data_IF_357744680448
#
_entry.id   IF_357744680448
#
_cell.length_a   1.000
_cell.length_b   1.000
_cell.length_c   1.000
_cell.angle_alpha   90.00
_cell.angle_beta   90.00
_cell.angle_gamma   90.00
#
_symmetry.space_group_name_H-M   'P 1'
#
loop_
_entity.id
_entity.type
_entity.pdbx_description
1 polymer ?
#
# COMPACT_ATOMS: atom_id res chain seq x y z
N UNK A 1 5.82 14.00 9.51
CA UNK A 1 6.24 13.48 7.95
C UNK A 1 5.79 13.69 6.68
N UNK A 2 6.71 14.71 6.55
CA UNK A 2 6.00 15.60 4.89
C UNK A 2 6.04 14.35 4.02
N UNK A 3 5.09 14.98 2.72
CA UNK A 3 5.35 14.23 1.48
C UNK A 3 6.77 13.19 1.24
N UNK A 4 6.71 12.38 1.04
CA UNK A 4 8.16 11.83 0.31
C UNK A 4 8.24 12.11 -0.76
N UNK A 5 9.61 12.80 -1.10
CA UNK A 5 10.26 13.17 -2.57
C UNK A 5 10.55 11.35 -3.35
N UNK A 6 11.29 11.71 -4.43
CA UNK A 6 11.89 10.80 -4.76
C UNK A 6 12.71 9.89 -4.07
N UNK A 7 12.70 8.70 -3.64
CA UNK A 7 13.40 8.08 -2.87
C UNK A 7 13.35 8.56 -1.50
N UNK A 8 12.11 9.06 -1.24
CA UNK A 8 11.60 9.41 0.10
C UNK A 8 10.93 8.37 0.51
N UNK A 9 10.75 7.97 1.89
CA UNK A 9 10.40 7.13 2.72
C UNK A 9 8.48 6.99 3.10
N UNK A 10 7.67 6.89 2.71
CA UNK A 10 6.46 6.44 3.11
C UNK A 10 5.93 5.28 4.18
N UNK A 11 5.27 5.28 4.80
CA UNK A 11 4.46 4.87 5.96
C UNK A 11 3.65 3.59 5.51
N UNK A 12 3.83 3.00 5.86
CA UNK A 12 2.89 1.22 5.09
C UNK A 12 1.95 0.98 6.48
N UNK A 13 0.58 0.87 5.92
CA UNK A 13 -0.56 1.01 6.84
C UNK A 13 -1.24 0.07 6.27
N UNK A 14 -2.18 -0.86 7.62
CA UNK A 14 -3.56 -1.86 7.03
C UNK A 14 -4.63 -1.09 8.13
N UNK A 15 -5.78 -1.65 7.56
CA UNK A 15 -6.74 -1.04 8.58
C UNK A 15 -6.83 -1.84 9.94
N UNK A 16 -7.15 -0.29 10.91
CA UNK A 16 -7.02 -1.01 12.33
C UNK A 16 -8.36 -1.51 12.76
N UNK A 17 -8.40 -1.82 14.13
CA UNK A 17 -9.67 -3.09 14.21
C UNK A 17 -10.54 -2.32 14.11
N UNK A 18 -11.04 -0.77 14.46
CA UNK A 18 -11.63 0.07 14.94
C UNK A 18 -12.19 0.99 13.77
N UNK A 19 -11.41 1.01 12.28
CA UNK A 19 -11.75 1.28 11.25
C UNK A 19 -13.48 1.62 10.92
N UNK A 20 -13.34 3.08 10.29
CA UNK A 20 -14.49 3.18 10.03
C UNK A 20 -15.31 2.50 8.86
N UNK A 21 -16.39 2.09 8.61
CA UNK A 21 -17.22 1.07 7.87
C UNK A 21 -16.65 1.70 6.23
N UNK A 22 -16.88 3.08 6.19
CA UNK A 22 -16.80 4.03 5.01
C UNK A 22 -15.68 4.05 4.60
N UNK A 23 -14.90 4.17 5.25
CA UNK A 23 -13.28 4.45 4.85
C UNK A 23 -13.04 2.85 4.60
N UNK A 24 -13.31 1.54 5.04
CA UNK A 24 -12.99 -0.07 4.74
C UNK A 24 -13.58 -0.41 3.41
N UNK A 25 -14.72 0.04 3.04
CA UNK A 25 -15.50 0.22 1.60
C UNK A 25 -14.91 0.55 0.83
N UNK A 26 -14.44 1.68 0.73
CA UNK A 26 -13.77 2.67 -0.36
C UNK A 26 -12.23 2.46 -0.38
N UNK A 27 -11.56 1.34 0.82
CA UNK A 27 -9.88 0.94 0.31
C UNK A 27 -10.06 -0.02 -0.50
N UNK A 28 -11.22 -1.18 0.08
CA UNK A 28 -11.68 -2.45 -0.37
C UNK A 28 -10.55 -3.31 0.63
N UNK A 29 -11.16 -4.29 0.17
CA UNK A 29 -10.32 -5.81 1.16
C UNK A 29 -9.14 -6.04 0.23
N UNK A 30 -8.07 -6.72 1.01
CA UNK A 30 -7.25 -6.65 0.28
C UNK A 30 -6.04 -5.97 -0.18
N UNK A 31 -6.45 -4.49 -0.01
CA UNK A 31 -5.50 -3.50 -0.27
C UNK A 31 -4.46 -3.52 0.50
N UNK A 32 -3.01 -2.55 -0.45
CA UNK A 32 -1.64 -2.99 0.29
C UNK A 32 -1.99 -0.96 -0.14
N UNK A 33 -1.62 -0.18 1.23
CA UNK A 33 -2.01 1.06 1.83
C UNK A 33 -0.60 1.64 2.22
N UNK A 34 -0.34 2.78 1.55
CA UNK A 34 1.18 3.53 2.21
C UNK A 34 0.95 5.17 2.16
N UNK A 35 1.38 6.00 2.82
CA UNK A 35 1.27 7.02 3.14
C UNK A 35 2.01 7.75 4.18
N UNK A 36 1.81 9.82 4.41
CA UNK A 36 2.32 10.04 4.72
C UNK A 36 1.40 11.10 5.87
N UNK A 37 2.09 11.69 7.12
CA UNK A 37 1.54 12.52 8.07
C UNK A 37 1.11 13.79 7.44
N UNK A 38 -0.31 14.28 7.64
CA UNK A 38 -0.46 15.88 7.02
C UNK A 38 -0.04 16.85 8.28
N UNK A 39 0.09 18.19 8.41
CA UNK A 39 0.71 19.04 9.12
C UNK A 39 -0.73 19.48 10.20
N UNK A 40 -1.94 19.32 9.76
CA UNK A 40 -3.32 18.84 9.71
C UNK A 40 -3.67 18.09 11.37
N UNK A 41 -2.29 17.35 11.09
CA UNK A 41 -2.47 15.57 11.91
C UNK A 41 -3.57 14.81 11.48
N UNK A 42 -4.38 14.69 10.15
CA UNK A 42 -4.61 13.89 9.30
C UNK A 42 -3.46 13.01 8.51
N UNK A 43 -3.72 12.08 7.54
CA UNK A 43 -2.68 10.67 7.17
C UNK A 43 -3.49 11.27 5.49
N UNK A 44 -2.52 10.72 4.16
CA UNK A 44 -2.98 11.16 3.02
C UNK A 44 -2.58 9.51 2.87
N UNK A 45 -3.02 8.62 2.37
CA UNK A 45 -3.11 7.43 2.09
C UNK A 45 -2.98 7.23 0.95
N UNK A 46 -2.56 6.54 0.20
CA UNK A 46 -2.53 6.10 -1.34
C UNK A 46 -2.75 4.56 -0.99
N UNK A 47 -3.44 3.89 -2.02
CA UNK A 47 -3.91 2.17 -2.29
C UNK A 47 -3.91 1.68 -3.36
N UNK A 48 -3.97 0.40 -3.18
CA UNK A 48 -4.23 -0.17 -4.71
C UNK A 48 -4.65 -1.76 -3.98
N UNK A 49 -6.08 -2.27 -4.69
CA UNK A 49 -6.71 -3.03 -4.44
C UNK A 49 -6.95 -4.38 -4.91
N UNK A 50 -5.96 -3.80 -6.76
CA UNK A 50 -6.23 -5.04 -8.19
C UNK A 50 -7.53 -5.09 -8.73
N UNK A 51 -7.92 -3.55 -9.08
CA UNK A 51 -9.67 -3.17 -9.19
C UNK A 51 -9.37 -3.93 -10.97
N UNK A 52 -8.79 -3.77 -11.52
CA UNK A 52 -8.53 -4.48 -12.82
C UNK A 52 -8.49 -5.95 -12.91
N UNK A 53 -8.05 -6.80 -12.05
CA UNK A 53 -7.67 -8.12 -11.90
C UNK A 53 -6.13 -8.24 -13.19
N UNK A 54 -5.13 -7.53 -12.56
CA UNK A 54 -3.78 -7.26 -13.09
C UNK A 54 -3.82 -8.65 -12.81
N UNK A 55 -2.52 -9.16 -13.59
CA UNK A 55 -2.13 -10.64 -13.05
C UNK A 55 -0.60 -10.05 -12.26
N UNK A 56 -0.17 -9.24 -12.17
CA UNK A 56 1.20 -8.54 -11.80
C UNK A 56 0.65 -8.23 -10.82
N UNK A 57 -0.51 -7.66 -10.21
CA UNK A 57 -0.96 -7.24 -8.45
C UNK A 57 -1.54 -8.65 -8.12
N UNK A 58 -1.36 -9.44 -7.98
CA UNK A 58 -1.64 -10.79 -7.42
C UNK A 58 -0.66 -10.89 -6.28
N UNK A 59 0.34 -10.39 -6.06
CA UNK A 59 1.31 -10.13 -4.44
C UNK A 59 0.82 -8.80 -4.00
N UNK A 60 0.31 -8.92 -2.85
CA UNK A 60 0.39 -7.39 -1.81
C UNK A 60 1.59 -7.04 -1.69
N UNK A 61 3.09 -7.19 -2.09
CA UNK A 61 4.02 -6.20 -2.03
C UNK A 61 4.36 -5.17 -3.38
N UNK A 62 3.88 -5.80 -4.43
CA UNK A 62 3.51 -5.60 -5.99
C UNK A 62 2.24 -3.93 -5.85
N UNK A 63 1.02 -4.42 -4.81
CA UNK A 63 0.15 -3.50 -5.16
C UNK A 63 0.72 -2.31 -3.74
N UNK A 64 1.61 -2.39 -2.73
CA UNK A 64 2.12 -2.06 -2.10
C UNK A 64 2.92 -0.55 -2.59
N UNK A 65 4.06 -1.19 -3.75
CA UNK A 65 4.93 -0.65 -4.89
C UNK A 65 4.10 0.30 -5.92
N UNK A 66 3.14 -0.19 -6.10
CA UNK A 66 2.24 0.49 -7.25
C UNK A 66 1.76 1.89 -6.59
N UNK A 67 0.73 1.70 -5.44
CA UNK A 67 0.41 3.01 -4.35
C UNK A 67 1.93 4.23 -4.39
N UNK A 68 3.11 3.20 -3.80
CA UNK A 68 4.05 4.32 -3.62
C UNK A 68 4.58 4.93 -4.67
N UNK A 69 4.70 4.10 -5.67
CA UNK A 69 5.32 4.58 -6.58
C UNK A 69 4.09 6.11 -7.53
N UNK A 70 2.94 6.14 -7.27
CA UNK A 70 2.00 7.12 -7.77
C UNK A 70 1.72 7.87 -6.31
N UNK A 71 2.01 7.26 -4.96
CA UNK A 71 2.76 8.76 -4.19
C UNK A 71 3.65 9.53 -4.98
N UNK A 72 4.61 8.95 -5.04
CA UNK A 72 5.96 9.74 -5.38
C UNK A 72 5.74 10.75 -6.53
N UNK A 73 4.64 10.02 -7.72
CA UNK A 73 4.36 11.01 -9.10
C UNK A 73 3.30 11.80 -8.62
N UNK A 74 2.80 11.81 -7.72
CA UNK A 74 1.68 13.08 -7.78
C UNK A 74 0.66 12.42 -8.63
N UNK A 75 0.29 11.21 -8.64
CA UNK A 75 -0.59 11.22 -9.46
C UNK A 75 -1.57 11.24 -9.64
N UNK A 76 -2.37 12.47 -10.52
CA UNK A 76 -4.17 13.07 -9.71
C UNK A 76 -5.06 11.98 -10.06
N UNK A 77 -5.15 10.92 -10.76
CA UNK A 77 -6.23 10.30 -10.52
C UNK A 77 -5.71 8.78 -10.16
N UNK A 78 -5.72 8.99 -8.94
CA UNK A 78 -5.39 7.67 -8.05
C UNK A 78 -6.07 7.30 -6.53
N UNK A 79 -6.48 6.15 -6.56
CA UNK A 79 -7.18 6.05 -5.11
C UNK A 79 -5.98 6.72 -3.94
N UNK A 80 -6.37 7.83 -3.47
CA UNK A 80 -6.24 8.41 -2.27
C UNK A 80 -7.30 8.94 -1.46
N UNK A 81 -6.95 9.17 -0.73
CA UNK A 81 -7.71 9.28 1.00
C UNK A 81 -6.78 10.59 1.80
N UNK A 82 -7.63 11.61 2.12
CA UNK A 82 -7.48 12.35 3.72
C UNK A 82 -8.25 11.92 4.51
N UNK A 83 -7.56 11.68 5.92
CA UNK A 83 -8.47 10.84 6.58
C UNK A 83 -7.87 10.53 7.81
N UNK A 84 -8.44 10.61 9.35
CA UNK A 84 -7.80 10.72 10.50
C UNK A 84 -7.06 9.13 10.45
N UNK A 85 -5.37 9.19 11.46
CA UNK A 85 -4.55 7.98 11.19
C UNK A 85 -4.91 6.75 12.11
N UNK A 86 -6.44 7.12 13.19
CA UNK A 86 -7.22 6.15 14.25
C UNK A 86 -7.80 5.17 13.06
N UNK A 87 -7.53 5.36 11.92
CA UNK A 87 -8.63 4.78 10.95
C UNK A 87 -7.40 3.26 10.62
N UNK A 88 -6.33 3.56 11.13
CA UNK A 88 -4.94 2.62 10.39
C UNK A 88 -4.25 2.11 11.29
N UNK A 89 -3.52 1.53 11.14
CA UNK A 89 -2.56 1.05 12.09
C UNK A 89 -1.06 0.62 11.27
N UNK A 90 0.08 1.43 11.30
CA UNK A 90 1.34 1.70 11.08
C UNK A 90 1.78 0.29 10.90
N UNK A 91 2.31 -0.36 9.84
CA UNK A 91 3.05 -2.10 9.84
C UNK A 91 4.86 -1.40 9.44
N UNK A 92 4.54 -0.91 9.06
CA UNK A 92 6.25 -0.38 8.56
C UNK A 92 6.27 0.63 7.19
N UNK A 93 7.38 0.53 6.61
CA UNK A 93 7.53 1.69 6.05
C UNK A 93 8.28 1.41 3.94
N UNK A 94 8.36 1.58 3.42
CA UNK A 94 8.27 1.84 1.91
C UNK A 94 9.36 2.79 1.34
N UNK A 95 10.43 2.23 0.48
CA UNK A 95 11.01 3.48 -0.02
C UNK A 95 11.57 2.90 -1.51
N UNK A 96 12.36 3.81 -1.99
CA UNK A 96 12.66 3.32 -3.45
C UNK A 96 13.75 1.73 -3.54
N UNK A 97 14.16 1.04 -2.25
CA UNK A 97 14.52 0.08 -2.36
C UNK A 97 14.26 -0.94 -1.76
N UNK A 98 12.63 -0.87 -1.27
CA UNK A 98 12.06 -1.72 -0.58
C UNK A 98 10.94 -1.65 0.38
N UNK A 99 10.72 -2.72 0.39
CA UNK A 99 9.27 -2.35 1.53
C UNK A 99 10.11 -3.45 3.24
N UNK A 100 10.20 -2.42 4.38
CA UNK A 100 10.21 -3.25 6.05
C UNK A 100 8.59 -3.15 6.89
N UNK A 101 8.53 -4.47 6.62
CA UNK A 101 7.33 -4.81 7.16
C UNK A 101 7.86 -5.09 8.69
N UNK A 102 7.34 -4.24 9.82
CA UNK A 102 7.51 -4.64 11.29
C UNK A 102 6.68 -4.86 11.87
N UNK A 103 5.13 -5.31 11.63
CA UNK A 103 4.34 -5.65 12.29
C UNK A 103 3.54 -6.53 11.22
N UNK A 104 4.39 -7.88 11.05
CA UNK A 104 3.68 -9.17 10.16
C UNK A 104 2.80 -9.31 10.59
N UNK A 105 2.39 -9.72 11.36
CA UNK A 105 0.88 -10.33 12.20
C UNK A 105 -0.09 -9.80 11.88
N UNK A 106 0.10 -8.34 11.80
CA UNK A 106 -0.94 -7.11 11.82
C UNK A 106 -1.46 -7.08 9.95
N UNK A 107 -0.43 -7.66 9.46
CA UNK A 107 -0.44 -7.59 7.82
C UNK A 107 -1.18 -9.00 7.70
N UNK A 108 -0.83 -10.10 7.93
CA UNK A 108 -1.53 -11.43 8.19
C UNK A 108 -2.97 -11.55 8.61
N UNK A 109 -3.54 -10.86 9.81
CA UNK A 109 -5.10 -10.47 10.20
C UNK A 109 -5.08 -9.80 8.86
N UNK A 110 -4.86 -8.90 8.49
CA UNK A 110 -5.83 -8.03 7.86
C UNK A 110 -5.83 -8.76 6.00
N UNK A 111 -4.82 -9.49 5.46
CA UNK A 111 -5.19 -10.43 4.69
C UNK A 111 -5.92 -11.81 5.24
N UNK A 112 -5.84 -11.97 5.57
CA UNK A 112 -7.45 -13.36 6.19
C UNK A 112 -8.48 -12.88 6.16
N UNK A 113 -8.46 -11.75 6.63
CA UNK A 113 -9.75 -11.02 6.96
C UNK A 113 -10.56 -10.68 5.61
N UNK A 114 -9.34 -10.37 4.40
CA UNK A 114 -9.64 -10.12 3.07
C UNK A 114 -9.65 -11.33 2.22
N UNK A 115 -9.83 -12.90 2.65
CA UNK A 115 -9.37 -13.70 1.76
C UNK A 115 -8.42 -13.63 0.69
N UNK A 116 -7.00 -13.22 1.38
CA UNK A 116 -6.05 -12.59 0.36
C UNK A 116 -4.38 -12.94 1.04
N UNK A 117 -4.97 -14.23 2.05
CA UNK A 117 -3.17 -14.64 2.15
C UNK A 117 -2.62 -15.10 1.20
N UNK A 118 -2.52 -16.00 0.28
CA UNK A 118 -1.81 -16.45 -0.68
C UNK A 118 -0.86 -15.17 -1.61
N UNK A 119 -1.56 -13.82 -1.27
CA UNK A 119 -0.91 -12.54 -1.52
C UNK A 119 0.50 -11.90 -0.38
N UNK A 120 0.62 -12.95 0.12
CA UNK A 120 1.37 -12.28 1.47
C UNK A 120 2.65 -12.34 1.07
N UNK A 121 3.53 -11.58 1.92
CA UNK A 121 5.17 -11.80 1.79
C UNK A 121 5.91 -12.70 2.12
N UNK A 122 6.64 -13.50 1.59
CA UNK A 122 7.28 -14.56 2.36
C UNK A 122 8.12 -14.36 3.36
N UNK A 123 8.51 -12.64 3.65
CA UNK A 123 9.53 -12.03 4.66
C UNK A 123 9.55 -10.67 4.85
N UNK A 124 9.56 -10.55 5.99
CA UNK A 124 8.79 -9.00 6.55
C UNK A 124 10.19 -7.74 5.59
N UNK A 125 11.40 -8.30 5.37
CA UNK A 125 12.01 -7.74 4.41
C UNK A 125 11.34 -7.75 2.85
N UNK A 126 11.25 -6.85 1.89
CA UNK A 126 10.61 -7.43 0.53
C UNK A 126 11.53 -6.53 -0.34
N UNK A 127 12.57 -6.78 -0.84
CA UNK A 127 13.64 -6.38 -1.60
C UNK A 127 12.58 -5.90 -3.20
N UNK A 128 13.20 -4.60 -3.27
CA UNK A 128 12.72 -4.01 -4.63
C UNK A 128 12.67 -5.16 -5.79
N UNK A 129 11.90 -5.56 -5.98
CA UNK A 129 11.75 -6.66 -7.80
C UNK A 129 11.53 -5.75 -8.54
N UNK A 130 12.23 -5.39 -9.92
CA UNK A 130 11.88 -4.80 -11.25
C UNK A 130 10.92 -5.60 -11.39
N UNK A 131 9.55 -5.59 -11.90
CA UNK A 131 9.27 -6.50 -12.42
C UNK A 131 9.00 -6.06 -13.86
N UNK A 132 9.78 -6.86 -14.59
CA UNK A 132 9.93 -6.93 -15.82
C UNK A 132 8.79 -6.52 -16.27
N UNK A 133 8.72 -5.52 -16.87
CA UNK A 133 7.88 -4.87 -18.09
C UNK A 133 7.91 -5.64 -18.97
N UNK A 134 6.86 -6.27 -19.15
CA UNK A 134 6.75 -7.27 -20.34
C UNK A 134 6.34 -6.32 -21.58
N UNK A 135 7.59 -6.46 -22.41
CA UNK A 135 7.24 -5.53 -23.76
C UNK A 135 6.34 -6.25 -24.21
N UNK A 136 5.09 -5.25 -24.75
CA UNK A 136 4.36 -5.44 -25.46
C UNK A 136 5.00 -5.48 -26.97
N UNK A 137 5.61 -6.38 -27.35
CA UNK A 137 5.93 -6.85 -28.91
C UNK A 137 4.55 -6.20 -29.43
N UNK A 138 4.92 -5.14 -30.49
CA UNK A 138 4.35 -4.64 -31.49
C UNK A 138 4.36 -5.93 -32.22
N UNK A 139 3.06 -6.43 -32.69
CA UNK A 139 2.47 -7.22 -33.72
C UNK A 139 1.92 -6.46 -34.92
#
# INVERSE_FOLDING_TARGET
MERPDTDGRAAVFVPSAHVKEDVLLTIRKGAAIVGFANHDRTITVYFESNRFDDPLLAKWEHKARKAYDRLIDNAPTVSKLNVSPDNFEQIGYINGKGITIRRMESLKRWLTYSDAMASCPDSELVPRTVLAKVEVGKV
#
